data_IF_838521200942
#
_entry.id   IF_838521200942
#
_cell.length_a   1.000
_cell.length_b   1.000
_cell.length_c   1.000
_cell.angle_alpha   90.00
_cell.angle_beta   90.00
_cell.angle_gamma   90.00
#
_symmetry.space_group_name_H-M   'P 1'
#
loop_
_entity.id
_entity.type
_entity.pdbx_description
1 polymer ?
#
# COMPACT_ATOMS: atom_id res chain seq x y z
N UNK A 1 -3.01 -16.09 -5.61
CA UNK A 1 -1.80 -16.36 -4.85
C UNK A 1 -0.87 -16.97 -5.49
N UNK A 2 -1.00 -18.11 -5.75
CA UNK A 2 0.27 -18.83 -6.62
C UNK A 2 0.86 -17.71 -7.98
N UNK A 3 -0.09 -17.82 -8.36
CA UNK A 3 0.48 -16.32 -9.65
C UNK A 3 1.40 -15.55 -9.10
N UNK A 4 0.90 -14.71 -7.76
CA UNK A 4 1.46 -13.66 -7.71
C UNK A 4 2.99 -14.30 -6.96
N UNK A 5 3.19 -15.46 -6.28
CA UNK A 5 4.00 -15.80 -5.55
C UNK A 5 4.81 -16.40 -6.26
N UNK A 6 4.53 -16.51 -7.73
CA UNK A 6 5.23 -16.98 -8.67
C UNK A 6 6.63 -16.60 -9.04
N UNK A 7 6.27 -15.12 -9.12
CA UNK A 7 6.56 -13.82 -9.54
C UNK A 7 8.36 -13.68 -8.89
N UNK A 8 9.20 -12.82 -9.23
CA UNK A 8 10.56 -12.68 -9.11
C UNK A 8 10.00 -11.97 -7.51
N UNK A 9 10.96 -12.23 -6.63
CA UNK A 9 10.85 -12.11 -4.99
C UNK A 9 10.33 -10.43 -5.35
N UNK A 10 11.09 -9.50 -5.63
CA UNK A 10 10.80 -8.05 -5.39
C UNK A 10 9.11 -7.81 -6.02
N UNK A 11 9.00 -8.32 -7.10
CA UNK A 11 7.68 -8.40 -7.56
C UNK A 11 6.19 -8.87 -6.46
N UNK A 12 7.20 -10.13 -6.26
CA UNK A 12 5.82 -10.38 -4.75
C UNK A 12 5.91 -9.66 -3.70
N UNK A 13 6.94 -9.15 -3.43
CA UNK A 13 6.85 -8.43 -2.07
C UNK A 13 6.13 -7.16 -2.38
N UNK A 14 6.42 -6.67 -3.55
CA UNK A 14 5.30 -5.25 -3.71
C UNK A 14 4.01 -5.53 -3.91
N UNK A 15 3.58 -6.76 -4.79
CA UNK A 15 2.61 -7.42 -4.51
C UNK A 15 1.41 -7.63 -3.55
N UNK A 16 2.17 -8.57 -2.59
CA UNK A 16 1.84 -8.80 -0.96
C UNK A 16 1.78 -7.21 -0.45
N UNK A 17 2.29 -6.38 -0.14
CA UNK A 17 2.14 -5.05 0.20
C UNK A 17 1.27 -4.38 -0.06
N UNK A 18 0.88 -4.58 -1.42
CA UNK A 18 -0.49 -3.61 -2.15
C UNK A 18 -1.64 -4.28 -1.33
N UNK A 19 -1.61 -5.80 -1.55
CA UNK A 19 -2.89 -6.90 -1.22
C UNK A 19 -2.90 -6.77 0.23
N UNK A 20 -2.26 -6.42 0.76
CA UNK A 20 -2.03 -6.63 2.10
C UNK A 20 -2.73 -5.21 2.51
N UNK A 21 -2.31 -3.70 1.97
CA UNK A 21 -2.89 -2.37 2.65
C UNK A 21 -4.22 -2.43 1.70
N UNK A 22 -4.42 -3.18 0.54
CA UNK A 22 -6.13 -3.12 0.28
C UNK A 22 -6.77 -3.92 1.56
N UNK A 23 -6.43 -5.01 1.84
CA UNK A 23 -6.95 -5.74 2.82
C UNK A 23 -7.46 -5.59 4.12
N UNK A 24 -6.06 -4.86 5.09
CA UNK A 24 -6.49 -4.50 5.98
C UNK A 24 -6.80 -3.18 6.70
N UNK A 25 -6.70 -2.22 5.50
CA UNK A 25 -7.60 -1.22 6.27
C UNK A 25 -8.54 -0.61 5.96
N UNK A 26 -9.39 0.23 6.78
CA UNK A 26 -10.31 0.01 7.33
C UNK A 26 -11.46 0.83 6.43
N UNK A 27 -10.64 1.68 5.29
CA UNK A 27 -11.37 2.39 4.34
C UNK A 27 -10.66 2.10 3.01
N UNK A 28 -11.58 2.31 2.18
CA UNK A 28 -11.09 1.99 0.92
C UNK A 28 -10.25 3.33 0.96
N UNK A 29 -9.08 2.77 -0.21
CA UNK A 29 -7.91 3.52 -0.26
C UNK A 29 -7.48 4.26 -1.92
N UNK A 30 -7.18 5.50 -2.00
CA UNK A 30 -7.03 6.42 -2.93
C UNK A 30 -5.80 5.16 -3.87
N UNK A 31 -5.75 5.40 -5.22
CA UNK A 31 -4.22 5.53 -6.10
C UNK A 31 -2.82 5.39 -5.40
N UNK A 32 -3.17 6.90 -5.65
CA UNK A 32 -1.85 7.65 -5.00
C UNK A 32 -1.63 7.85 -3.33
N UNK A 33 -2.60 6.63 -2.30
CA UNK A 33 -1.99 7.09 -1.14
C UNK A 33 -1.74 5.35 -1.23
N UNK A 34 -2.09 4.13 -1.64
CA UNK A 34 -1.13 3.13 -2.73
C UNK A 34 0.21 3.54 -2.71
N UNK A 35 0.23 4.41 -3.39
CA UNK A 35 1.49 4.85 -4.49
C UNK A 35 2.67 5.25 -3.37
N UNK A 36 1.75 5.88 -2.85
CA UNK A 36 2.89 6.76 -1.51
C UNK A 36 3.62 5.41 -0.71
N UNK A 37 2.61 4.71 -0.09
CA UNK A 37 3.36 3.59 0.79
C UNK A 37 3.86 2.63 0.26
N UNK A 38 4.05 2.39 -1.05
CA UNK A 38 4.88 1.93 -1.97
C UNK A 38 6.53 2.38 -2.05
N UNK A 39 6.55 3.95 -2.57
CA UNK A 39 7.67 4.04 -2.48
C UNK A 39 8.10 4.44 -1.40
N UNK A 40 7.62 4.62 -0.04
CA UNK A 40 8.18 5.02 1.11
C UNK A 40 9.56 3.96 1.82
N UNK A 41 10.71 4.65 2.26
CA UNK A 41 11.71 4.02 2.54
C UNK A 41 11.49 4.08 4.24
N UNK A 42 11.84 3.41 5.20
CA UNK A 42 11.30 3.51 6.40
C UNK A 42 13.17 4.45 6.72
N UNK A 43 12.51 5.14 7.66
CA UNK A 43 13.85 6.37 7.91
C UNK A 43 14.44 7.16 7.07
N UNK A 44 13.48 7.45 5.83
CA UNK A 44 13.71 8.50 4.98
C UNK A 44 12.87 9.90 5.99
N UNK A 45 13.68 11.01 5.34
CA UNK A 45 12.86 12.37 5.63
C UNK A 45 12.21 12.53 4.39
N UNK A 46 11.40 11.97 3.50
CA UNK A 46 10.31 12.40 2.43
C UNK A 46 10.32 11.52 1.78
N UNK A 47 9.54 11.57 0.45
CA UNK A 47 8.87 10.22 -0.23
C UNK A 47 9.64 10.68 -1.91
N UNK A 48 10.68 9.04 -1.84
CA UNK A 48 11.22 9.56 -3.03
C UNK A 48 9.89 8.90 -4.20
N UNK A 49 9.59 10.38 -4.90
CA UNK A 49 9.39 10.36 -6.23
C UNK A 49 9.59 9.57 -7.14
N UNK A 50 10.98 8.81 -6.97
CA UNK A 50 11.72 8.38 -8.19
C UNK A 50 11.27 6.96 -8.07
N UNK A 51 10.95 6.83 -7.02
CA UNK A 51 10.61 4.87 -6.45
C UNK A 51 9.07 4.75 -6.49
N UNK A 52 7.82 5.76 -6.88
CA UNK A 52 6.41 5.23 -7.21
C UNK A 52 6.21 4.01 -8.19
N UNK A 53 5.40 3.34 -7.57
CA UNK A 53 5.24 2.45 -8.85
C UNK A 53 4.01 2.73 -9.32
N UNK A 54 3.99 2.75 -11.11
CA UNK A 54 2.80 3.04 -11.84
C UNK A 54 1.26 2.14 -11.50
N UNK A 55 0.43 3.03 -11.74
CA UNK A 55 -0.76 1.88 -11.32
C UNK A 55 -0.92 0.46 -12.14
N UNK A 56 -0.78 1.24 -13.30
CA UNK A 56 -0.86 -0.62 -13.86
C UNK A 56 0.16 -1.67 -13.46
N UNK A 57 1.33 -1.08 -13.09
CA UNK A 57 2.42 -2.19 -12.86
C UNK A 57 1.41 -2.90 -10.57
N UNK A 58 0.79 -1.75 -10.69
CA UNK A 58 0.11 -2.07 -9.11
C UNK A 58 -0.89 -4.04 -9.74
N UNK A 59 -1.96 -3.83 -10.53
CA UNK A 59 -2.61 -4.17 -11.00
C UNK A 59 -2.22 -5.55 -11.84
N UNK A 60 -1.11 -5.47 -12.72
CA UNK A 60 -0.34 -6.15 -12.88
C UNK A 60 0.72 -7.32 -12.19
N UNK A 61 0.94 -6.78 -11.03
CA UNK A 61 1.72 -7.39 -9.88
C UNK A 61 0.87 -8.16 -9.13
N UNK A 62 -0.41 -7.60 -9.25
CA UNK A 62 -1.23 -8.27 -8.53
C UNK A 62 -2.16 -9.37 -8.88
N UNK A 63 -1.59 -9.79 -10.33
CA UNK A 63 -2.03 -10.83 -11.26
C UNK A 63 -3.86 -10.69 -11.58
N UNK A 64 -4.36 -9.38 -11.31
CA UNK A 64 -5.89 -9.32 -11.71
C UNK A 64 -6.32 -9.31 -10.10
N UNK A 65 -6.13 -9.86 -8.57
CA UNK A 65 -6.74 -9.74 -8.29
C UNK A 65 -6.97 -8.07 -7.65
N UNK A 66 -6.25 -7.23 -7.99
CA UNK A 66 -6.93 -6.02 -7.55
C UNK A 66 -7.16 -5.10 -9.34
N UNK A 67 -8.17 -3.98 -8.66
CA UNK A 67 -8.73 -2.89 -10.00
C UNK A 67 -8.43 -1.80 -9.23
N UNK A 68 -8.17 -0.62 -10.32
CA UNK A 68 -8.26 0.60 -9.97
C UNK A 68 -9.65 1.33 -10.52
N UNK A 69 -9.77 2.18 -10.13
CA UNK A 69 -11.53 2.50 -10.34
C UNK A 69 -10.71 4.44 -11.14
N UNK A 70 -11.00 4.63 -12.58
CA UNK A 70 -10.33 5.87 -12.91
C UNK A 70 -11.63 6.74 -12.19
N UNK A 71 -12.61 6.95 -12.30
CA UNK A 71 -13.39 8.03 -11.86
C UNK A 71 -12.78 8.53 -10.61
N UNK A 72 -12.98 7.68 -9.70
CA UNK A 72 -13.50 7.70 -8.11
C UNK A 72 -11.20 7.43 -7.44
N UNK A 73 -10.66 7.29 -8.74
CA UNK A 73 -9.36 6.92 -8.18
C UNK A 73 -9.21 6.26 -6.87
N UNK A 74 -10.16 5.11 -6.84
CA UNK A 74 -9.83 4.09 -5.67
C UNK A 74 -9.48 3.16 -5.86
N UNK A 75 -8.21 2.26 -5.66
CA UNK A 75 -7.77 0.44 -5.87
C UNK A 75 -8.28 -0.06 -5.29
N UNK A 76 -9.05 -1.45 -5.62
CA UNK A 76 -9.75 -2.09 -4.50
C UNK A 76 -9.37 -4.14 -5.01
N UNK A 77 -9.94 -4.58 -3.90
CA UNK A 77 -9.76 -5.68 -4.74
C UNK A 77 -10.94 -5.90 -5.64
N UNK A 78 -10.52 -6.96 -7.17
CA UNK A 78 -11.59 -7.13 -8.45
C UNK A 78 -12.79 -7.27 -7.98
N UNK A 79 -13.16 -8.15 -6.87
CA UNK A 79 -14.51 -8.92 -6.99
C UNK A 79 -14.72 -8.98 -5.08
N UNK A 80 -16.11 -8.89 -4.54
CA UNK A 80 -16.36 -9.05 -2.84
C UNK A 80 -16.39 -10.12 -2.55
N UNK A 81 -15.95 -11.02 -3.33
CA UNK A 81 -15.85 -12.57 -2.93
C UNK A 81 -14.25 -12.73 -3.19
N UNK A 82 -13.73 -11.63 -3.38
CA UNK A 82 -12.17 -11.80 -3.44
C UNK A 82 -11.47 -11.01 -1.89
N UNK A 83 -12.37 -10.34 -1.96
CA UNK A 83 -12.47 -9.10 -0.14
C UNK A 83 -12.48 -10.34 0.53
N UNK A 84 -14.20 -10.98 0.73
CA UNK A 84 -14.02 -11.77 1.77
C UNK A 84 -13.13 -13.13 1.82
N UNK A 85 -12.29 -13.71 0.71
CA UNK A 85 -11.58 -14.65 0.90
C UNK A 85 -10.05 -13.90 2.04
N UNK A 86 -9.80 -12.71 1.50
CA UNK A 86 -8.31 -12.19 2.18
C UNK A 86 -9.31 -11.81 3.85
N UNK A 87 -9.72 -11.03 3.78
CA UNK A 87 -10.63 -10.54 5.18
C UNK A 87 -10.31 -11.90 6.15
N UNK A 88 -10.91 -13.06 5.61
CA UNK A 88 -11.19 -14.52 6.39
C UNK A 88 -9.57 -15.10 6.60
N UNK A 89 -8.66 -14.86 5.33
CA UNK A 89 -7.26 -15.39 5.48
C UNK A 89 -6.20 -14.43 5.87
N UNK A 90 -6.84 -13.12 6.47
CA UNK A 90 -6.07 -12.23 6.72
C UNK A 90 -4.78 -12.24 7.54
N UNK A 91 -4.69 -12.81 9.13
CA UNK A 91 -3.98 -13.55 9.44
C UNK A 91 -3.03 -14.92 9.06
N UNK A 92 -3.24 -15.41 7.74
CA UNK A 92 -2.44 -16.58 7.36
C UNK A 92 -1.57 -15.50 6.18
N UNK A 93 -2.20 -14.66 5.71
CA UNK A 93 -1.74 -14.05 4.27
C UNK A 93 -0.71 -13.04 4.42
N UNK A 94 -1.43 -12.18 6.24
CA UNK A 94 -0.65 -10.74 6.08
C UNK A 94 -0.48 -10.24 8.08
N UNK A 95 -0.20 -12.00 8.42
CA UNK A 95 0.42 -11.89 10.07
C UNK A 95 0.49 -10.49 10.27
N UNK A 96 1.27 -9.49 9.73
CA UNK A 96 1.92 -8.74 10.37
C UNK A 96 1.88 -7.37 9.72
N UNK A 97 0.69 -7.13 8.94
CA UNK A 97 -0.19 -5.80 8.25
C UNK A 97 -0.33 -4.87 9.11
N UNK A 98 -1.09 -4.97 10.35
CA UNK A 98 -1.43 -3.65 11.38
C UNK A 98 -0.18 -3.55 11.78
N UNK A 99 1.15 -4.08 12.22
CA UNK A 99 2.49 -3.28 12.25
C UNK A 99 3.35 -2.77 11.41
N UNK A 100 3.21 -3.40 9.99
CA UNK A 100 3.74 -3.13 8.80
C UNK A 100 3.07 -1.47 8.50
N UNK A 101 1.51 -1.35 8.97
CA UNK A 101 0.82 -0.12 7.96
C UNK A 101 1.24 0.72 9.41
N UNK A 102 1.67 0.42 10.69
CA UNK A 102 1.68 1.08 11.74
C UNK A 102 3.52 1.75 11.74
N UNK A 103 4.29 1.23 10.97
CA UNK A 103 5.47 1.61 10.52
C UNK A 103 5.75 2.32 9.80
N UNK A 104 5.01 2.37 8.39
CA UNK A 104 4.73 3.11 7.31
C UNK A 104 4.36 4.58 7.70
N UNK A 105 3.03 4.21 8.45
CA UNK A 105 2.36 5.64 8.59
C UNK A 105 3.11 6.74 9.99
N UNK A 106 3.85 5.98 10.63
CA UNK A 106 4.75 6.63 11.57
C UNK A 106 6.16 7.29 10.79
N UNK A 107 6.54 6.37 9.58
CA UNK A 107 7.33 6.79 9.25
C UNK A 107 7.10 8.07 7.80
N UNK A 108 6.36 8.20 7.56
CA UNK A 108 5.16 9.07 6.77
C UNK A 108 4.90 10.58 7.73
N UNK A 109 4.45 10.32 9.19
CA UNK A 109 4.38 11.17 9.41
C UNK A 109 5.52 11.75 10.33
N UNK A 110 6.18 11.25 10.53
CA UNK A 110 8.03 11.55 10.52
C UNK A 110 9.04 12.26 9.67
N UNK A 111 7.89 12.57 8.76
CA UNK A 111 8.52 13.30 7.53
C UNK A 111 9.26 14.65 7.98
N UNK A 112 10.32 15.18 7.18
CA UNK A 112 10.68 16.68 7.44
C UNK A 112 9.53 17.91 7.30
N UNK A 113 9.00 17.51 6.20
CA UNK A 113 7.25 18.62 5.74
C UNK A 113 6.38 18.46 6.76
N UNK A 114 6.12 17.89 8.12
CA UNK A 114 5.86 17.83 9.38
C UNK A 114 6.70 18.50 10.38
N UNK A 115 7.79 18.61 9.94
CA UNK A 115 8.45 19.12 11.01
C UNK A 115 8.55 20.52 11.28
N UNK A 116 8.04 21.68 10.79
CA UNK A 116 7.53 22.91 10.38
C UNK A 116 6.08 23.12 10.45
N UNK A 117 5.64 23.64 11.68
CA UNK A 117 6.22 25.01 12.36
C UNK A 117 5.60 25.34 14.20
N UNK A 118 6.19 25.05 14.72
CA UNK A 118 5.78 25.03 16.30
C UNK A 118 6.27 26.60 16.16
N UNK A 119 5.68 27.55 16.31
CA UNK A 119 5.27 28.66 16.20
C UNK A 119 7.04 29.80 16.86
N UNK A 120 7.39 30.52 15.41
CA UNK A 120 7.68 31.88 15.95
C UNK A 120 6.66 32.77 15.71
N UNK A 121 5.27 32.78 16.88
CA UNK A 121 5.22 33.94 16.99
C UNK A 121 5.99 35.19 17.59
N UNK A 122 6.46 36.11 17.04
CA UNK A 122 7.05 37.43 17.78
C UNK A 122 5.36 37.91 18.91
#
# INVERSE_FOLDING_TARGET
MERVESQRTGFCELAKQVLSWITCVKRPLTTLEVQHVLALEIGASELDEENVTEIEDMVSLCAGLVTADEESNIIRLVHYTTQEYFERKQNFWFPNAQADITKVCVAYLSFDAFEADFCHTD
#
